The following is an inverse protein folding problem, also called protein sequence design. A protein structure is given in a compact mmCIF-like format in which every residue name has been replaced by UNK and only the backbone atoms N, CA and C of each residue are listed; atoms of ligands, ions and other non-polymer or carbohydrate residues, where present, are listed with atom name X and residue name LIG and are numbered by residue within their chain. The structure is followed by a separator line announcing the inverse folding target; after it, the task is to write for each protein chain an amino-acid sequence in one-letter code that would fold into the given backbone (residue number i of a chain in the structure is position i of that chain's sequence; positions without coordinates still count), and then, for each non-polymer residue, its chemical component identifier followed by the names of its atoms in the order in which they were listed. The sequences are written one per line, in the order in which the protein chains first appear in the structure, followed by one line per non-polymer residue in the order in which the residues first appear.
data_IF_499388919691
#
_entry.id   IF_499388919691
#
_cell.length_a   1.000
_cell.length_b   1.000
_cell.length_c   1.000
_cell.angle_alpha   90.00
_cell.angle_beta   90.00
_cell.angle_gamma   90.00
#
_symmetry.space_group_name_H-M   'P 1'
#
loop_
_entity.id
_entity.type
_entity.pdbx_description
1 polymer ?
#
# COMPACT_ATOMS: atom_id res chain seq x y z
N UNK A 1 7.46 -0.16 5.42
CA UNK A 1 6.17 0.65 4.50
C UNK A 1 5.34 0.34 4.62
N UNK A 2 4.42 -0.91 4.21
CA UNK A 2 3.30 -1.30 3.99
C UNK A 2 2.48 -1.50 5.34
N UNK A 3 3.73 -1.94 6.31
CA UNK A 3 3.05 -1.82 8.05
C UNK A 3 3.41 -0.98 8.61
N UNK A 4 3.48 0.40 7.98
CA UNK A 4 3.35 1.78 8.73
C UNK A 4 1.76 2.84 7.78
N UNK A 5 1.76 1.95 6.74
CA UNK A 5 0.80 2.71 6.07
C UNK A 5 -1.27 1.86 7.06
N UNK A 6 -0.45 0.23 7.22
CA UNK A 6 -1.47 0.02 8.19
C UNK A 6 -1.39 0.59 9.35
N UNK A 7 -0.62 0.83 10.05
CA UNK A 7 -0.82 1.49 11.12
C UNK A 7 -1.08 3.18 11.67
N UNK A 8 -0.61 3.79 10.36
CA UNK A 8 -1.14 5.08 10.46
C UNK A 8 -2.80 5.55 9.43
N UNK A 9 -3.10 4.66 8.60
CA UNK A 9 -4.20 4.96 7.58
C UNK A 9 -4.94 3.61 7.65
N UNK A 10 -4.81 2.71 8.49
CA UNK A 10 -5.78 1.73 8.64
C UNK A 10 -6.36 1.43 7.30
N UNK A 11 -7.71 1.28 7.53
CA UNK A 11 -8.69 0.78 6.24
C UNK A 11 -8.76 2.39 5.23
N UNK A 12 -8.30 3.52 5.59
CA UNK A 12 -7.66 4.78 4.37
C UNK A 12 -6.27 3.87 3.35
N UNK A 13 -5.44 3.02 4.14
CA UNK A 13 -4.62 2.67 3.53
C UNK A 13 -4.66 2.43 1.73
N UNK A 14 -5.15 1.34 1.79
CA UNK A 14 -5.61 0.96 0.07
C UNK A 14 -5.56 2.62 -0.60
N UNK A 15 -6.41 3.63 -0.22
CA UNK A 15 -6.60 4.63 -0.54
C UNK A 15 -5.22 5.60 -0.58
N UNK A 16 -4.48 5.67 0.19
CA UNK A 16 -3.12 6.19 0.09
C UNK A 16 -2.15 5.86 -1.03
N UNK A 17 -1.68 4.44 -0.51
CA UNK A 17 -1.29 4.11 -1.54
C UNK A 17 -1.78 4.00 -3.38
N UNK A 18 -2.41 3.95 -3.45
CA UNK A 18 -3.25 4.18 -4.83
C UNK A 18 -3.13 5.88 -5.13
N UNK A 19 -3.05 6.84 -4.19
CA UNK A 19 -2.65 8.26 -4.25
C UNK A 19 -1.38 8.21 -4.87
N UNK A 20 -0.44 7.72 -3.88
CA UNK A 20 1.05 7.73 -4.09
C UNK A 20 1.22 7.08 -5.74
N UNK A 21 0.74 5.62 -5.91
CA UNK A 21 1.05 5.61 -7.46
C UNK A 21 1.03 6.26 -8.63
N UNK A 22 -0.29 6.98 -8.31
CA UNK A 22 -0.49 8.27 -9.41
C UNK A 22 0.50 9.29 -9.63
N UNK A 23 0.66 9.69 -8.33
CA UNK A 23 1.75 10.80 -8.25
C UNK A 23 3.54 10.21 -9.10
N UNK A 24 3.22 9.26 -8.75
CA UNK A 24 4.61 8.68 -9.37
C UNK A 24 4.56 8.78 -10.75
N UNK A 25 3.53 8.17 -11.38
CA UNK A 25 3.28 7.87 -12.39
C UNK A 25 2.82 9.48 -13.26
N UNK A 26 2.48 10.54 -12.71
CA UNK A 26 1.93 11.44 -13.15
C UNK A 26 3.12 12.62 -13.32
N UNK A 27 4.21 12.06 -12.74
CA UNK A 27 5.69 12.65 -12.43
C UNK A 27 6.95 12.00 -13.36
N UNK A 28 6.10 10.98 -14.00
CA UNK A 28 6.91 10.15 -15.00
C UNK A 28 8.29 9.12 -13.98
N UNK A 29 7.90 9.32 -12.83
CA UNK A 29 8.82 8.25 -11.89
C UNK A 29 8.30 6.70 -12.18
N UNK A 30 9.44 5.66 -12.97
CA UNK A 30 8.85 5.00 -12.79
C UNK A 30 9.78 3.94 -11.50
N UNK A 31 10.37 4.37 -10.64
CA UNK A 31 10.80 3.79 -9.38
C UNK A 31 10.22 4.20 -8.42
N UNK A 32 9.88 5.76 -8.44
CA UNK A 32 8.90 5.72 -7.10
C UNK A 32 7.16 4.77 -7.49
N UNK A 33 6.89 4.42 -8.74
CA UNK A 33 5.34 3.93 -9.19
C UNK A 33 6.18 2.41 -8.60
N UNK A 34 7.42 1.75 -9.10
CA UNK A 34 7.32 0.39 -9.13
C UNK A 34 7.09 -0.18 -7.65
N UNK A 35 7.82 1.19 -6.81
CA UNK A 35 7.98 0.72 -4.93
C UNK A 35 6.61 1.55 -4.52
N UNK A 36 5.75 1.92 -5.33
CA UNK A 36 4.85 1.71 -3.69
C UNK A 36 3.77 0.84 -4.88
N UNK A 37 3.97 0.25 -6.20
CA UNK A 37 3.18 -1.16 -6.43
C UNK A 37 3.67 -2.33 -5.41
N UNK A 38 4.73 -2.56 -5.22
CA UNK A 38 5.15 -3.10 -4.12
C UNK A 38 4.68 -3.00 -2.73
N UNK A 39 4.67 -1.61 -2.47
CA UNK A 39 3.96 -1.80 -1.30
C UNK A 39 2.00 -1.98 -1.18
N UNK A 40 1.70 -1.81 -2.51
CA UNK A 40 0.30 -2.20 -2.45
C UNK A 40 0.42 -3.79 -1.91
N UNK A 41 0.66 -4.42 -2.94
CA UNK A 41 1.03 -6.26 -3.06
C UNK A 41 1.13 -6.35 -1.38
N UNK A 42 2.06 -6.11 -0.62
CA UNK A 42 2.43 -6.34 1.03
C UNK A 42 1.40 -5.96 1.49
N UNK A 43 0.75 -4.51 0.92
CA UNK A 43 -0.85 -4.17 2.22
C UNK A 43 -1.84 -4.83 2.28
N UNK A 44 -2.09 -5.41 0.46
CA UNK A 44 -3.20 -6.88 0.86
C UNK A 44 -2.85 -7.95 1.32
N UNK A 45 -1.30 -8.57 0.94
CA UNK A 45 -0.96 -10.02 2.09
C UNK A 45 -0.87 -9.77 3.58
N UNK A 46 -0.74 -8.60 3.74
CA UNK A 46 -0.98 -8.00 5.42
C UNK A 46 -2.46 -8.01 5.54
N UNK A 47 -3.25 -7.28 5.24
CA UNK A 47 -5.01 -7.05 5.01
C UNK A 47 -5.88 -8.19 5.38
N UNK A 48 -5.04 -9.51 4.24
CA UNK A 48 -5.48 -10.61 4.20
C UNK A 48 -4.99 -11.73 5.22
N UNK A 49 -3.85 -11.74 5.69
CA UNK A 49 -3.25 -12.15 7.27
C UNK A 49 -3.96 -11.99 8.15
N UNK A 50 -4.29 -10.41 8.82
CA UNK A 50 -4.62 -9.68 9.20
C UNK A 50 -5.93 -10.92 10.11
N UNK A 51 -7.03 -10.70 8.44
CA UNK A 51 -8.04 -11.29 8.29
C UNK A 51 -8.27 -12.87 8.52
N UNK A 52 -7.39 -13.49 8.59
CA UNK A 52 -6.93 -14.80 8.92
C UNK A 52 -6.49 -15.83 10.33
N UNK A 53 -6.81 -14.25 11.24
CA UNK A 53 -6.58 -14.86 12.45
C UNK A 53 -8.13 -15.46 13.04
N UNK A 54 -8.68 -16.99 12.88
CA UNK A 54 -9.63 -17.34 13.88
C UNK A 54 -9.34 -17.41 15.02
N UNK A 55 -9.64 -16.80 15.89
CA UNK A 55 -9.81 -16.95 17.54
C UNK A 55 -8.42 -17.61 18.32
#
# INVERSE_FOLDING_TARGET
MALWVDREHGEDGERFITERVLHFDAIGDEGGKLLWMDVARRFVELQGSISATPN
#
